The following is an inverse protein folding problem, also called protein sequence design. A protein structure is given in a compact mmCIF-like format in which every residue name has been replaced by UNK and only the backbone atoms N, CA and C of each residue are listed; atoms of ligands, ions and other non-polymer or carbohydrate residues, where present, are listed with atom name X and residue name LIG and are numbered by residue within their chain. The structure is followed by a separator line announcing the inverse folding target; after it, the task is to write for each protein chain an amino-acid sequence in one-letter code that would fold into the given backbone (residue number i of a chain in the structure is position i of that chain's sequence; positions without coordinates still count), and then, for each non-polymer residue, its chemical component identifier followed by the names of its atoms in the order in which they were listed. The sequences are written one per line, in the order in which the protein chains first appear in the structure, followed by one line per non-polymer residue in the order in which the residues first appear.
data_IF_554091794059
#
_entry.id   IF_554091794059
#
_cell.length_a   1.000
_cell.length_b   1.000
_cell.length_c   1.000
_cell.angle_alpha   90.00
_cell.angle_beta   90.00
_cell.angle_gamma   90.00
#
_symmetry.space_group_name_H-M   'P 1'
#
loop_
_entity.id
_entity.type
_entity.pdbx_description
1 polymer ?
#
# COMPACT_ATOMS: atom_id res chain seq x y z
N UNK A 1 -24.95 -4.54 -3.08
CA UNK A 1 -24.16 -4.10 -4.00
C UNK A 1 -23.02 -4.29 -4.24
N UNK A 2 -23.01 -4.87 -5.82
CA UNK A 2 -21.98 -6.13 -5.95
C UNK A 2 -20.62 -4.81 -6.49
N UNK A 3 -19.89 -5.25 -6.32
CA UNK A 3 -18.26 -4.42 -6.92
C UNK A 3 -17.96 -5.53 -8.13
N UNK A 4 -17.80 -5.08 -8.63
CA UNK A 4 -17.59 -5.31 -10.45
C UNK A 4 -15.71 -5.75 -10.36
N UNK A 5 -15.23 -6.86 -10.96
CA UNK A 5 -13.94 -6.96 -11.11
C UNK A 5 -13.29 -5.72 -12.18
N UNK A 6 -14.04 -5.41 -13.05
CA UNK A 6 -13.97 -4.12 -13.85
C UNK A 6 -13.58 -2.82 -12.59
N UNK A 7 -14.36 -2.60 -12.02
CA UNK A 7 -14.04 -1.41 -11.18
C UNK A 7 -13.14 -1.42 -10.38
N UNK A 8 -12.71 -2.68 -9.52
CA UNK A 8 -11.27 -3.46 -8.94
C UNK A 8 -10.01 -3.09 -9.65
N UNK A 9 -10.18 -3.50 -11.03
CA UNK A 9 -8.82 -3.34 -11.72
C UNK A 9 -8.91 -1.88 -12.23
N UNK A 10 -9.94 -0.95 -12.32
CA UNK A 10 -9.99 0.18 -12.47
C UNK A 10 -9.29 1.19 -11.74
N UNK A 11 -9.61 0.83 -10.11
CA UNK A 11 -9.01 1.56 -8.85
C UNK A 11 -7.67 1.25 -8.39
N UNK A 12 -7.33 -0.33 -8.91
CA UNK A 12 -6.02 -0.90 -9.21
C UNK A 12 -5.21 0.02 -9.76
N UNK A 13 -5.36 0.35 -11.09
CA UNK A 13 -4.82 1.17 -12.25
C UNK A 13 -4.76 2.79 -12.20
N UNK A 14 -5.50 3.08 -11.73
CA UNK A 14 -5.59 4.54 -11.14
C UNK A 14 -5.07 5.21 -10.06
N UNK A 15 -4.06 3.98 -9.63
CA UNK A 15 -3.37 4.64 -8.30
C UNK A 15 -1.99 3.76 -8.43
N UNK A 16 -0.80 4.89 -8.52
CA UNK A 16 0.49 4.53 -8.45
C UNK A 16 0.67 3.78 -7.14
N UNK A 17 1.08 2.22 -6.94
CA UNK A 17 1.50 2.03 -5.52
C UNK A 17 2.27 2.62 -4.95
N UNK A 18 3.25 2.95 -5.34
CA UNK A 18 4.41 3.61 -5.19
C UNK A 18 4.43 5.06 -4.70
N UNK A 19 3.75 5.26 -5.47
CA UNK A 19 3.00 7.04 -4.46
C UNK A 19 2.45 6.56 -3.80
N UNK A 20 1.35 5.85 -3.39
CA UNK A 20 0.90 5.12 -2.70
C UNK A 20 1.41 5.03 -1.32
N UNK A 21 2.13 4.30 -1.16
CA UNK A 21 3.55 3.69 -0.01
C UNK A 21 4.03 4.81 0.13
N UNK A 22 4.63 5.47 -0.39
CA UNK A 22 5.62 6.79 -0.10
C UNK A 22 4.41 7.78 0.91
N UNK A 23 3.33 7.91 0.60
CA UNK A 23 2.43 8.74 1.44
C UNK A 23 2.11 8.52 2.58
N UNK A 24 1.91 7.01 2.64
CA UNK A 24 2.32 6.37 4.17
C UNK A 24 3.47 6.66 5.00
N UNK A 25 4.49 7.22 4.15
CA UNK A 25 5.89 7.43 4.69
C UNK A 25 6.59 6.43 4.86
N UNK A 26 6.48 5.19 4.12
CA UNK A 26 7.70 4.60 3.74
C UNK A 26 8.27 4.84 2.50
N UNK A 27 9.79 5.33 3.01
CA UNK A 27 10.81 5.60 2.40
C UNK A 27 11.61 4.66 1.52
N UNK A 28 10.97 4.68 0.08
CA UNK A 28 11.52 3.59 -1.06
C UNK A 28 12.32 4.33 -1.90
N UNK A 29 13.91 3.23 -1.99
CA UNK A 29 14.85 3.45 -2.99
C UNK A 29 14.86 2.81 -3.77
N UNK A 30 15.29 3.58 -5.27
CA UNK A 30 15.12 2.53 -6.59
C UNK A 30 16.29 1.61 -6.45
N UNK A 31 15.94 0.23 -6.53
CA UNK A 31 16.78 -0.95 -7.17
C UNK A 31 16.17 -1.62 -8.66
N UNK A 32 17.33 -1.28 -9.32
CA UNK A 32 16.85 -1.99 -10.73
C UNK A 32 16.06 -1.06 -11.54
N UNK A 33 14.18 -2.31 -11.64
CA UNK A 33 13.36 -1.70 -11.90
C UNK A 33 12.33 -1.51 -10.86
N UNK A 34 12.82 -1.83 -9.49
CA UNK A 34 11.64 -1.82 -8.47
C UNK A 34 12.48 -0.73 -7.43
N UNK A 35 11.57 -0.32 -6.50
CA UNK A 35 11.74 -0.11 -5.53
C UNK A 35 11.53 -0.45 -4.27
N UNK A 36 12.77 -0.69 -3.46
CA UNK A 36 12.89 -0.95 -2.29
C UNK A 36 13.00 -0.51 -0.54
N UNK A 37 12.09 -1.00 0.49
CA UNK A 37 12.23 0.00 1.90
C UNK A 37 12.15 -0.84 2.95
N UNK A 38 11.83 -0.31 3.71
CA UNK A 38 11.58 -1.02 5.20
C UNK A 38 10.22 -1.49 5.11
N UNK A 39 9.79 -2.46 5.85
CA UNK A 39 7.99 -3.32 5.41
C UNK A 39 7.27 -2.25 6.86
N UNK A 40 6.19 -1.52 6.52
CA UNK A 40 5.36 -1.21 7.71
C UNK A 40 4.45 -2.11 8.05
N UNK A 41 4.93 -3.49 7.76
CA UNK A 41 4.34 -4.42 8.48
C UNK A 41 4.74 -5.61 9.58
N UNK A 42 6.04 -5.21 9.54
CA UNK A 42 6.84 -5.84 10.50
C UNK A 42 8.38 -5.30 10.98
N UNK A 43 8.86 -5.18 12.40
CA UNK A 43 9.92 -4.14 12.71
C UNK A 43 11.23 -5.57 11.94
N UNK A 44 11.77 -4.08 11.10
CA UNK A 44 13.03 -4.83 10.68
C UNK A 44 13.97 -4.34 10.38
N UNK A 45 15.17 -4.11 10.44
CA UNK A 45 16.47 -3.36 9.94
C UNK A 45 16.74 -3.58 8.47
N UNK A 46 16.69 -4.52 7.86
CA UNK A 46 17.26 -4.83 6.44
C UNK A 46 15.66 -4.76 5.03
N UNK A 47 16.39 -3.85 4.68
CA UNK A 47 14.71 -4.32 3.32
C UNK A 47 14.72 -4.83 3.04
N UNK A 48 13.35 -5.18 3.29
CA UNK A 48 12.61 -6.34 2.15
C UNK A 48 11.34 -6.04 1.59
N UNK A 49 10.57 -4.99 2.02
CA UNK A 49 9.69 -4.65 1.54
C UNK A 49 10.21 -3.69 -0.40
N UNK A 50 9.46 -4.45 -1.23
CA UNK A 50 9.72 -4.13 -2.14
C UNK A 50 8.56 -3.93 -3.00
N UNK A 51 8.51 -2.94 -4.09
CA UNK A 51 7.24 -2.47 -5.10
C UNK A 51 7.70 -2.56 -6.08
N UNK A 52 6.96 -3.27 -7.42
CA UNK A 52 7.14 -3.01 -8.49
C UNK A 52 6.08 -2.39 -9.31
N UNK A 53 6.97 -0.90 -9.64
CA UNK A 53 6.46 -0.34 -10.52
C UNK A 53 5.42 -0.57 -11.91
N UNK A 54 5.81 -1.94 -12.43
CA UNK A 54 5.39 -2.46 -14.06
C UNK A 54 4.14 -3.42 -13.54
N UNK A 55 4.19 -3.79 -12.58
CA UNK A 55 2.91 -5.16 -11.58
C UNK A 55 1.63 -4.05 -10.84
N UNK A 56 2.58 -2.67 -10.41
CA UNK A 56 2.04 -2.12 -9.59
C UNK A 56 1.63 -3.19 -8.26
N UNK A 57 2.46 -3.66 -7.88
CA UNK A 57 2.25 -5.34 -6.61
C UNK A 57 3.79 -4.82 -5.72
N UNK A 58 3.15 -4.83 -4.11
CA UNK A 58 4.07 -4.98 -3.60
C UNK A 58 4.50 -6.31 -2.82
N UNK A 59 6.01 -6.90 -2.76
CA UNK A 59 5.72 -8.15 -1.83
C UNK A 59 6.98 -7.80 -0.58
N UNK A 60 6.71 -8.04 0.37
CA UNK A 60 8.20 -8.05 1.16
C UNK A 60 8.47 -9.32 1.65
N UNK A 61 9.85 -9.78 1.43
CA UNK A 61 10.49 -11.09 1.53
C UNK A 61 10.83 -11.56 3.31
N UNK A 62 10.63 -10.59 3.78
CA UNK A 62 10.76 -10.70 5.15
C UNK A 62 9.69 -11.67 5.93
N UNK A 63 8.20 -10.71 6.02
CA UNK A 63 7.24 -11.49 6.68
C UNK A 63 6.30 -11.69 5.82
N UNK A 64 6.60 -12.28 4.34
CA UNK A 64 5.40 -12.37 3.02
C UNK A 64 4.08 -11.65 3.05
N UNK A 65 3.75 -10.34 3.43
CA UNK A 65 2.99 -9.77 2.40
C UNK A 65 2.99 -9.32 1.69
N UNK A 66 1.96 -9.12 0.52
CA UNK A 66 2.05 -8.80 -0.60
C UNK A 66 0.49 -8.32 -1.38
N UNK A 67 0.69 -7.79 -2.14
CA UNK A 67 -0.87 -7.40 -2.63
C UNK A 67 -0.97 -6.61 -3.54
N UNK A 68 -2.15 -5.82 -4.26
CA UNK A 68 -1.88 -4.28 -4.74
C UNK A 68 -2.33 -3.21 -3.70
N UNK A 69 -2.79 -2.22 -4.39
CA UNK A 69 -3.19 -0.63 -3.55
C UNK A 69 -3.96 -0.90 -2.57
N UNK A 70 -4.95 -1.54 -2.61
CA UNK A 70 -6.27 -2.09 -2.00
C UNK A 70 -5.88 -2.81 -0.84
N UNK A 71 -5.35 -3.59 -1.08
CA UNK A 71 -4.01 -5.20 0.06
C UNK A 71 -3.90 -4.02 0.75
N UNK A 72 -2.69 -3.01 0.62
CA UNK A 72 -1.85 -2.30 1.13
C UNK A 72 -2.49 -1.53 1.84
N UNK A 73 -3.79 -0.73 1.43
CA UNK A 73 -4.24 0.35 2.27
C UNK A 73 -5.53 -0.28 3.30
N UNK A 74 -5.93 -1.77 2.83
CA UNK A 74 -7.08 -2.64 4.06
C UNK A 74 -5.86 -2.87 5.56
N UNK A 75 -4.75 -3.28 4.60
CA UNK A 75 -3.70 -3.42 5.85
C UNK A 75 -2.95 -2.61 6.41
N UNK A 76 -2.87 -1.20 6.06
CA UNK A 76 -2.20 -0.23 6.41
C UNK A 76 -3.13 0.49 7.89
N UNK A 77 -4.33 0.36 7.17
CA UNK A 77 -5.43 1.26 7.97
C UNK A 77 -6.39 0.17 9.04
N UNK A 78 -5.77 -1.05 8.90
CA UNK A 78 -6.71 -1.54 9.55
C UNK A 78 -8.38 -2.07 9.10
N UNK A 79 -8.43 -1.64 7.76
CA UNK A 79 -9.90 -1.69 7.42
C UNK A 79 -10.41 -2.66 6.46
N UNK A 80 -11.99 -2.94 6.01
CA UNK A 80 -12.44 -3.93 5.24
C UNK A 80 -11.96 -3.06 3.79
N UNK A 81 -12.11 -4.45 2.91
CA UNK A 81 -11.84 -4.37 1.54
C UNK A 81 -12.52 -3.01 0.96
N UNK A 82 -14.09 -3.34 1.26
CA UNK A 82 -15.24 -2.21 0.56
C UNK A 82 -14.71 -0.98 1.18
N UNK A 83 -14.38 -0.32 2.34
CA UNK A 83 -13.80 1.08 2.66
C UNK A 83 -12.72 1.21 2.04
N UNK A 84 -11.03 0.18 1.96
CA UNK A 84 -10.46 0.83 1.42
C UNK A 84 -10.79 0.79 -0.11
N UNK A 85 -11.66 0.22 -0.79
CA UNK A 85 -12.04 0.34 -2.21
C UNK A 85 -12.76 1.69 -2.38
N UNK A 86 -13.60 2.22 -1.56
CA UNK A 86 -14.89 3.29 -1.77
C UNK A 86 -13.91 4.44 -1.33
N UNK A 87 -12.88 4.78 -0.37
CA UNK A 87 -11.76 4.94 -0.06
C UNK A 87 -11.07 5.76 -1.30
N UNK A 88 -10.52 4.39 -1.79
CA UNK A 88 -9.58 4.84 -3.13
C UNK A 88 -10.61 4.79 -4.74
N UNK A 89 -11.59 5.10 -4.79
CA UNK A 89 -12.65 4.96 -5.62
C UNK A 89 -13.34 6.53 -5.51
N UNK A 90 -12.70 7.70 -4.50
CA UNK A 90 -13.72 8.79 -3.81
C UNK A 90 -14.76 8.77 -3.63
N UNK A 91 -15.47 7.50 -3.44
CA UNK A 91 -16.43 7.24 -2.86
C UNK A 91 -16.95 7.25 -1.34
N UNK A 92 -16.05 7.05 -0.78
CA UNK A 92 -15.95 7.11 0.74
C UNK A 92 -15.18 8.19 1.41
N UNK A 93 -15.05 8.04 2.82
CA UNK A 93 -14.10 8.61 3.48
C UNK A 93 -12.29 8.59 2.64
N UNK A 94 -12.14 9.85 2.78
CA UNK A 94 -10.56 10.21 1.70
C UNK A 94 -9.76 9.11 2.87
N UNK A 95 -8.99 8.12 2.54
CA UNK A 95 -7.94 7.63 2.92
C UNK A 95 -6.75 8.14 2.08
N UNK A 96 -6.73 9.78 3.28
CA UNK A 96 -5.71 10.65 3.25
C UNK A 96 -4.64 9.72 4.69
N UNK A 97 -3.26 10.16 4.24
CA UNK A 97 -2.19 9.46 5.22
C UNK A 97 -2.57 10.52 6.55
N UNK A 98 -3.61 9.55 7.30
CA UNK A 98 -3.18 10.46 8.70
C UNK A 98 -1.42 11.34 8.99
N UNK A 99 -1.70 12.63 9.55
CA UNK A 99 -0.36 12.85 9.34
C UNK A 99 0.42 12.53 10.34
N UNK A 100 1.47 11.79 9.68
CA UNK A 100 2.68 11.22 10.53
C UNK A 100 2.63 10.79 11.83
N UNK A 101 1.61 10.51 12.73
CA UNK A 101 1.87 10.16 14.32
C UNK A 101 1.37 8.89 14.29
N UNK A 102 1.15 8.49 13.44
CA UNK A 102 0.88 6.73 13.91
C UNK A 102 2.16 5.75 12.96
N UNK A 103 2.80 6.40 12.57
CA UNK A 103 3.80 5.52 12.41
C UNK A 103 5.29 5.10 13.67
N UNK A 104 4.77 5.64 14.51
CA UNK A 104 5.42 5.52 15.92
C UNK A 104 4.81 4.20 16.85
N UNK A 105 5.35 2.96 16.13
CA UNK A 105 5.32 1.62 16.52
C UNK A 105 6.32 1.17 16.72
N UNK A 106 7.66 1.33 17.20
CA UNK A 106 8.82 0.73 17.36
C UNK A 106 9.80 1.36 17.97
N UNK A 107 9.50 1.41 19.11
CA UNK A 107 10.18 1.90 20.28
C UNK A 107 10.75 0.75 20.70
#
# INVERSE_FOLDING_TARGET
MQISKKEIDTVKQSHDLRTVVSSYGVKLQKKGANYVGLCPFHNEKTPSFTVNPKTNLYHCFGCNAGGDVIGFVTKTEGIGFREAFDGLSGNGKSITPLPSSILAQGL
#
